data_IF_527468573600
#
_entry.id   IF_527468573600
#
_cell.length_a   1.000
_cell.length_b   1.000
_cell.length_c   1.000
_cell.angle_alpha   90.00
_cell.angle_beta   90.00
_cell.angle_gamma   90.00
#
_symmetry.space_group_name_H-M   'P 1'
#
loop_
_entity.id
_entity.type
_entity.pdbx_description
1 polymer ?
#
# COMPACT_ATOMS: atom_id res chain seq x y z
N UNK A 1 19.76 -7.69 -13.00
CA UNK A 1 19.40 -6.95 -11.59
C UNK A 1 18.82 -8.43 -10.48
N UNK A 2 19.57 -8.40 -9.81
CA UNK A 2 19.07 -9.97 -8.58
C UNK A 2 17.69 -9.06 -7.75
N UNK A 3 16.90 -9.68 -7.18
CA UNK A 3 15.61 -9.14 -6.51
C UNK A 3 16.01 -8.68 -5.59
N UNK A 4 16.84 -8.68 -5.36
CA UNK A 4 17.92 -7.36 -3.88
C UNK A 4 17.80 -6.09 -4.54
N UNK A 5 17.60 -6.01 -5.91
CA UNK A 5 17.79 -4.22 -6.32
C UNK A 5 16.48 -4.03 -7.08
N UNK A 6 14.98 -4.42 -6.47
CA UNK A 6 13.96 -3.96 -6.88
C UNK A 6 13.30 -2.20 -5.93
N UNK A 7 12.88 -2.34 -6.88
CA UNK A 7 12.26 -0.19 -6.51
C UNK A 7 10.96 -0.76 -6.92
N UNK A 8 9.69 -0.14 -6.45
CA UNK A 8 8.50 0.21 -7.07
C UNK A 8 7.83 -0.24 -8.41
N UNK A 9 9.08 0.89 -9.00
CA UNK A 9 8.50 0.79 -10.74
C UNK A 9 8.99 -0.02 -11.45
N UNK A 10 10.26 -1.36 -10.94
CA UNK A 10 9.96 -2.77 -11.16
C UNK A 10 8.68 -3.06 -11.67
N UNK A 11 7.94 -3.30 -10.36
CA UNK A 11 6.85 -4.50 -10.44
C UNK A 11 5.97 -4.44 -11.92
N UNK A 12 5.63 -3.21 -12.19
CA UNK A 12 5.34 -2.62 -13.36
C UNK A 12 5.82 -3.27 -14.51
N UNK A 13 7.33 -2.56 -14.32
CA UNK A 13 7.87 -2.90 -15.33
C UNK A 13 7.89 -4.66 -16.15
N UNK A 14 8.15 -5.41 -14.79
CA UNK A 14 8.29 -6.52 -14.94
C UNK A 14 7.09 -7.64 -15.78
N UNK A 15 5.70 -6.86 -15.15
CA UNK A 15 4.59 -7.24 -15.14
C UNK A 15 3.59 -6.94 -17.15
N UNK A 16 4.10 -5.70 -17.14
CA UNK A 16 3.88 -5.16 -18.24
C UNK A 16 4.89 -5.73 -19.79
N UNK A 17 6.15 -6.33 -19.37
CA UNK A 17 6.78 -6.44 -20.03
C UNK A 17 6.52 -8.79 -20.21
N UNK A 18 5.58 -8.82 -19.36
CA UNK A 18 4.65 -10.48 -19.80
C UNK A 18 6.25 -11.31 -18.67
N UNK A 19 6.70 -10.74 -18.08
CA UNK A 19 8.03 -11.77 -17.08
C UNK A 19 7.27 -12.17 -15.74
N UNK A 20 5.97 -11.58 -15.51
CA UNK A 20 5.38 -11.89 -13.93
C UNK A 20 3.69 -11.45 -14.44
N UNK A 21 3.03 -12.67 -14.27
CA UNK A 21 1.69 -12.63 -13.56
C UNK A 21 0.86 -11.93 -12.82
N UNK A 22 1.93 -11.87 -12.03
CA UNK A 22 0.71 -11.56 -10.48
C UNK A 22 1.59 -10.62 -10.02
N UNK A 23 1.39 -9.33 -9.28
CA UNK A 23 2.08 -8.18 -8.55
C UNK A 23 1.08 -7.85 -7.68
N UNK A 24 1.50 -7.46 -6.19
CA UNK A 24 1.04 -6.74 -4.99
C UNK A 24 1.46 -4.99 -5.72
N UNK A 25 0.16 -4.29 -6.15
CA UNK A 25 0.49 -3.00 -6.98
C UNK A 25 -0.70 -1.95 -6.67
N UNK A 26 -0.87 -0.84 -6.86
CA UNK A 26 -1.88 -0.46 -7.12
C UNK A 26 -2.69 0.38 -8.33
N UNK A 27 -3.20 0.64 -8.77
CA UNK A 27 -4.09 1.02 -9.78
C UNK A 27 -2.92 1.04 -10.78
N UNK A 28 -1.83 1.67 -10.45
CA UNK A 28 -0.92 2.47 -11.37
C UNK A 28 -0.54 1.75 -12.48
N UNK A 29 -0.63 0.31 -12.74
CA UNK A 29 -0.27 -0.59 -13.41
C UNK A 29 -1.57 -0.65 -14.82
N UNK A 30 -2.36 -1.06 -14.37
CA UNK A 30 -3.38 -0.76 -14.92
C UNK A 30 -3.61 0.69 -15.92
N UNK A 31 -3.44 1.97 -15.68
CA UNK A 31 -3.31 3.30 -16.14
C UNK A 31 -2.01 3.27 -17.12
N UNK A 32 -0.63 2.88 -16.50
CA UNK A 32 0.42 2.25 -17.61
C UNK A 32 0.32 1.85 -18.70
N UNK A 33 -0.70 1.03 -18.90
CA UNK A 33 -1.31 -0.32 -20.04
C UNK A 33 -2.23 0.60 -20.74
N UNK A 34 -3.08 0.71 -20.09
CA UNK A 34 -3.95 1.72 -21.07
C UNK A 34 -3.87 2.65 -21.27
N UNK A 35 -2.68 3.64 -21.16
CA UNK A 35 -2.40 5.00 -22.03
C UNK A 35 -1.15 4.65 -23.01
N UNK A 36 -0.82 3.53 -23.27
CA UNK A 36 -0.38 2.60 -24.34
C UNK A 36 -0.70 2.07 -25.22
N UNK A 37 -0.99 2.58 -26.73
CA UNK A 37 -1.79 1.95 -27.48
C UNK A 37 -1.15 0.17 -27.65
N UNK A 38 0.40 -0.08 -27.47
CA UNK A 38 0.87 -1.19 -27.53
C UNK A 38 0.52 -2.01 -26.63
N UNK A 39 0.14 -1.25 -25.53
CA UNK A 39 -0.32 -2.33 -24.13
C UNK A 39 -1.73 -2.69 -24.25
N UNK A 40 -2.86 -2.28 -25.34
CA UNK A 40 -4.24 -2.27 -24.88
C UNK A 40 -4.83 -3.37 -24.68
N UNK A 41 -4.30 -5.01 -25.03
CA UNK A 41 -4.70 -5.97 -24.78
C UNK A 41 -4.31 -6.90 -23.38
N UNK A 42 -2.82 -5.84 -22.93
CA UNK A 42 -2.60 -6.02 -21.40
C UNK A 42 -3.58 -5.36 -20.56
N UNK A 43 -3.83 -4.20 -21.04
CA UNK A 43 -4.66 -3.33 -19.94
C UNK A 43 -5.96 -3.95 -20.22
N UNK A 44 -6.66 -4.45 -21.21
CA UNK A 44 -8.33 -5.34 -21.53
C UNK A 44 -8.13 -6.90 -20.08
N UNK A 45 -7.01 -7.37 -20.40
CA UNK A 45 -6.66 -8.82 -19.56
C UNK A 45 -6.12 -8.15 -18.57
N UNK A 46 -6.07 -7.37 -17.69
CA UNK A 46 -6.07 -7.17 -16.64
C UNK A 46 -6.98 -6.94 -15.53
N UNK A 47 -6.82 -8.33 -14.75
CA UNK A 47 -8.15 -8.00 -13.75
C UNK A 47 -6.83 -7.51 -12.04
N UNK A 48 -8.09 -7.14 -11.09
CA UNK A 48 -7.78 -7.00 -9.86
C UNK A 48 -8.36 -7.84 -8.67
N UNK A 49 -8.00 -7.92 -8.00
CA UNK A 49 -8.38 -8.30 -6.52
C UNK A 49 -7.68 -8.26 -5.11
N UNK A 50 -8.02 -8.48 -4.02
CA UNK A 50 -7.48 -8.50 -2.56
C UNK A 50 -6.25 -9.55 -2.60
N UNK A 51 -5.77 -8.89 -1.82
CA UNK A 51 -4.54 -10.48 -1.20
C UNK A 51 -5.60 -11.60 -0.62
N UNK A 52 -4.50 -12.43 -0.60
CA UNK A 52 -5.40 -13.82 -0.29
C UNK A 52 -5.14 -14.01 0.93
N UNK A 53 -6.05 -14.44 1.57
CA UNK A 53 -6.01 -14.72 2.95
C UNK A 53 -4.92 -15.74 3.74
N UNK A 54 -3.63 -15.16 4.59
CA UNK A 54 -3.17 -16.27 4.59
C UNK A 54 -3.47 -16.98 6.22
N UNK A 55 -2.63 -17.72 6.50
CA UNK A 55 -2.99 -18.53 8.07
C UNK A 55 -3.42 -17.95 9.01
N UNK A 56 -3.40 -16.50 9.23
CA UNK A 56 -3.82 -16.03 10.44
C UNK A 56 -5.90 -15.89 10.11
N UNK A 57 -5.98 -16.71 9.09
CA UNK A 57 -7.50 -16.08 8.79
C UNK A 57 -8.12 -14.93 8.57
N UNK A 58 -7.17 -13.96 8.83
CA UNK A 58 -7.42 -12.64 8.66
C UNK A 58 -7.10 -11.83 7.43
N UNK A 59 -8.15 -10.79 6.77
CA UNK A 59 -8.11 -10.50 5.70
C UNK A 59 -7.28 -9.15 6.17
N UNK A 60 -6.17 -8.68 5.56
CA UNK A 60 -5.03 -7.87 6.06
C UNK A 60 -4.42 -7.69 5.03
N UNK A 61 -3.96 -6.13 4.40
CA UNK A 61 -3.22 -5.82 3.21
C UNK A 61 -2.15 -4.53 4.14
N UNK A 62 -1.20 -4.36 3.53
CA UNK A 62 -0.21 -3.13 3.73
C UNK A 62 -0.42 -2.33 2.71
N UNK A 63 -1.18 -0.63 3.39
CA UNK A 63 -1.87 0.28 1.79
C UNK A 63 -0.54 1.08 2.82
N UNK A 64 -0.01 2.04 1.73
CA UNK A 64 1.00 3.16 1.73
C UNK A 64 -0.68 4.56 2.17
N UNK A 65 -0.27 4.96 3.58
CA UNK A 65 -1.19 5.73 4.17
C UNK A 65 -0.47 7.61 3.98
N UNK A 66 -1.40 8.30 3.06
CA UNK A 66 -0.58 9.45 2.78
C UNK A 66 -1.88 10.27 4.28
N UNK A 67 -1.33 11.22 5.54
CA UNK A 67 -1.71 11.68 6.30
C UNK A 67 -1.35 13.44 6.42
N UNK A 68 -2.60 14.14 6.68
CA UNK A 68 -2.82 15.12 6.54
C UNK A 68 -2.60 15.42 8.43
N UNK A 69 -1.47 16.98 8.46
CA UNK A 69 -1.31 17.15 9.57
C UNK A 69 -1.15 18.58 9.72
N UNK A 70 -1.70 18.99 10.82
CA UNK A 70 -1.78 20.50 11.06
C UNK A 70 -0.56 20.54 12.22
N UNK A 71 0.60 21.42 11.76
CA UNK A 71 1.60 22.05 12.18
C UNK A 71 0.94 22.93 13.79
N UNK A 72 1.38 22.30 14.84
CA UNK A 72 0.83 22.97 16.33
C UNK A 72 1.30 24.57 16.31
N UNK A 73 2.33 25.18 15.54
CA UNK A 73 2.93 26.67 15.75
C UNK A 73 2.14 26.97 14.79
N UNK A 74 1.12 26.63 13.98
CA UNK A 74 0.30 27.66 12.88
C UNK A 74 -0.72 28.46 13.84
N UNK A 75 -0.42 29.78 12.97
CA UNK A 75 -1.25 31.17 13.58
C UNK A 75 -2.91 30.46 13.70
N UNK A 76 -3.06 30.01 12.44
CA UNK A 76 -4.64 29.71 12.18
C UNK A 76 -4.98 27.96 12.79
N UNK A 77 -5.12 27.64 13.50
CA UNK A 77 -5.40 26.18 14.26
C UNK A 77 -6.94 25.84 13.52
N UNK A 78 -8.03 26.73 13.69
CA UNK A 78 -9.28 26.96 14.16
C UNK A 78 -9.51 26.57 12.29
N UNK A 79 -8.59 27.38 11.59
CA UNK A 79 -9.27 27.77 10.20
C UNK A 79 -8.38 26.81 9.78
N UNK A 80 -7.98 25.75 10.07
CA UNK A 80 -6.85 24.35 9.13
C UNK A 80 -7.62 23.28 9.75
N UNK A 81 -7.87 23.08 11.13
CA UNK A 81 -8.71 22.03 11.35
C UNK A 81 -10.54 22.01 10.72
N UNK A 82 -10.98 23.38 10.55
CA UNK A 82 -12.17 23.72 9.79
C UNK A 82 -12.25 23.29 8.00
N UNK A 83 -10.65 23.52 7.43
CA UNK A 83 -10.68 22.99 6.10
C UNK A 83 -10.30 21.92 6.24
N UNK A 84 -10.12 21.09 6.94
CA UNK A 84 -9.41 19.67 7.11
C UNK A 84 -11.46 19.23 7.17
N UNK A 85 -11.93 19.03 7.84
CA UNK A 85 -13.19 18.89 8.10
C UNK A 85 -13.78 18.68 6.78
N UNK A 86 -13.73 19.90 5.96
CA UNK A 86 -14.71 20.18 4.90
C UNK A 86 -13.91 19.47 3.97
N UNK A 87 -12.89 19.11 3.44
CA UNK A 87 -12.07 18.41 2.68
C UNK A 87 -12.67 16.71 2.96
N UNK A 88 -12.92 16.68 4.51
CA UNK A 88 -13.50 15.46 4.23
C UNK A 88 -15.04 15.30 4.57
N UNK A 89 -15.77 16.20 4.08
CA UNK A 89 -16.80 16.02 3.25
C UNK A 89 -17.59 15.13 2.67
N UNK A 90 -18.48 14.89 2.32
CA UNK A 90 -19.02 13.62 1.60
C UNK A 90 -18.79 14.45 0.10
N UNK A 91 -18.78 15.48 -0.74
CA UNK A 91 -19.01 15.81 -1.68
C UNK A 91 -17.39 16.05 -2.32
N UNK A 92 -16.81 16.66 -1.33
CA UNK A 92 -15.02 17.20 -1.65
C UNK A 92 -14.33 15.66 -1.32
N UNK A 93 -14.70 14.82 -0.42
CA UNK A 93 -13.51 13.65 -0.96
C UNK A 93 -14.30 13.17 -1.58
N UNK A 94 -15.69 12.50 -1.96
CA UNK A 94 -15.81 11.63 -3.54
C UNK A 94 -15.23 12.34 -4.46
N UNK A 95 -15.38 13.40 -4.68
CA UNK A 95 -14.56 14.37 -5.80
C UNK A 95 -13.25 14.17 -5.74
N UNK A 96 -12.53 13.84 -4.61
CA UNK A 96 -10.72 14.04 -4.66
C UNK A 96 -10.93 12.64 -5.10
N UNK A 97 -11.46 11.65 -4.53
CA UNK A 97 -11.35 10.33 -4.77
C UNK A 97 -11.04 9.63 -6.82
N UNK A 98 -12.59 10.53 -6.90
CA UNK A 98 -12.69 10.30 -8.79
C UNK A 98 -11.89 10.76 -9.32
N UNK A 99 -11.09 12.53 -8.89
CA UNK A 99 -10.21 13.02 -9.54
C UNK A 99 -8.87 12.29 -9.33
N UNK A 100 -8.89 11.42 -8.48
CA UNK A 100 -7.81 10.78 -8.02
C UNK A 100 -7.56 9.47 -8.97
N UNK A 101 -8.65 8.93 -9.92
CA UNK A 101 -8.85 8.09 -10.70
C UNK A 101 -8.76 6.64 -9.72
N UNK A 102 -9.13 6.82 -8.85
CA UNK A 102 -9.34 5.37 -7.78
C UNK A 102 -7.82 5.07 -7.05
N UNK A 103 -6.56 5.94 -7.44
CA UNK A 103 -5.06 5.89 -7.12
C UNK A 103 -5.33 5.96 -5.59
N UNK A 104 -5.96 6.65 -5.47
CA UNK A 104 -6.16 7.37 -3.89
C UNK A 104 -6.82 6.45 -3.45
N UNK A 105 -7.08 5.79 -2.17
CA UNK A 105 -8.18 5.47 -1.43
C UNK A 105 -8.55 5.88 -0.69
N UNK A 106 -9.75 5.58 -0.15
CA UNK A 106 -10.66 6.13 0.44
C UNK A 106 -9.85 6.06 2.45
N UNK A 107 -9.79 6.96 3.13
CA UNK A 107 -9.85 6.72 4.59
C UNK A 107 -10.70 6.42 5.75
N UNK A 108 -11.85 6.03 5.11
CA UNK A 108 -13.27 6.47 5.81
C UNK A 108 -14.29 4.82 4.98
N UNK A 109 -14.89 4.43 5.72
CA UNK A 109 -15.63 3.21 5.31
C UNK A 109 -16.83 3.81 4.20
N UNK A 110 -17.50 4.73 5.07
CA UNK A 110 -18.48 5.83 4.42
C UNK A 110 -18.19 6.33 3.00
N UNK A 111 -16.75 6.41 2.49
CA UNK A 111 -16.60 6.20 1.18
C UNK A 111 -16.32 4.96 0.49
N UNK A 112 -16.75 3.72 0.88
CA UNK A 112 -16.21 2.78 -0.06
C UNK A 112 -17.88 2.89 -0.87
N UNK A 113 -18.79 3.72 -0.80
CA UNK A 113 -20.04 3.59 -1.82
C UNK A 113 -19.87 4.70 -2.62
N UNK A 114 -18.91 5.32 -3.21
CA UNK A 114 -18.26 5.93 -4.16
C UNK A 114 -18.51 5.44 -5.52
N UNK A 115 -19.19 5.86 -6.85
CA UNK A 115 -19.70 5.08 -7.78
C UNK A 115 -18.38 4.76 -8.81
N UNK A 116 -17.02 5.42 -8.05
CA UNK A 116 -15.64 5.13 -9.30
C UNK A 116 -15.45 3.63 -9.20
N UNK A 117 -15.96 3.63 -7.84
CA UNK A 117 -15.40 2.18 -7.79
C UNK A 117 -15.93 1.02 -8.50
N UNK A 118 -16.97 1.40 -9.24
CA UNK A 118 -17.94 0.18 -9.43
C UNK A 118 -17.75 0.86 -11.09
N UNK A 119 -17.12 1.78 -11.71
CA UNK A 119 -17.49 2.55 -12.70
C UNK A 119 -15.96 1.67 -13.95
N UNK A 120 -15.06 0.74 -13.02
CA UNK A 120 -14.56 -0.01 -14.33
C UNK A 120 -14.18 -1.62 -12.79
N UNK A 121 -14.24 -2.59 -13.40
CA UNK A 121 -13.92 -3.96 -12.78
C UNK A 121 -13.00 -3.68 -11.93
N UNK A 122 -11.69 -3.01 -12.41
CA UNK A 122 -10.51 -2.84 -12.03
C UNK A 122 -10.33 -2.09 -10.29
N UNK A 123 -11.19 -1.65 -10.31
CA UNK A 123 -11.23 -0.33 -9.52
C UNK A 123 -12.04 -0.91 -8.52
N UNK A 124 -12.67 -2.05 -8.33
CA UNK A 124 -13.43 -2.61 -7.16
C UNK A 124 -13.02 -3.03 -6.02
N UNK A 125 -11.94 -3.84 -5.68
CA UNK A 125 -11.32 -4.42 -5.01
C UNK A 125 -10.45 -3.61 -3.87
N UNK A 126 -10.28 -2.07 -4.31
CA UNK A 126 -9.18 -1.30 -4.10
C UNK A 126 -10.30 -0.07 -2.88
N UNK A 127 -11.81 -0.16 -2.94
CA UNK A 127 -12.37 -0.14 -1.89
C UNK A 127 -12.53 -0.49 -0.58
N UNK A 128 -11.65 -2.03 -1.04
CA UNK A 128 -11.59 -2.12 0.48
C UNK A 128 -10.41 -1.80 1.11
N UNK A 129 -9.42 -1.51 0.66
CA UNK A 129 -7.86 -0.90 1.22
C UNK A 129 -8.20 -0.59 2.75
N UNK A 130 -8.81 0.24 2.97
CA UNK A 130 -8.97 0.90 4.53
C UNK A 130 -9.65 -0.11 5.56
N UNK A 131 -10.26 -0.87 4.99
CA UNK A 131 -10.47 -1.98 5.72
C UNK A 131 -9.89 -2.98 6.14
N UNK A 132 -9.15 -3.41 5.25
CA UNK A 132 -7.86 -4.27 5.31
C UNK A 132 -6.81 -3.96 5.95
N UNK A 133 -6.52 -2.82 6.28
CA UNK A 133 -5.07 -1.83 6.70
C UNK A 133 -5.03 -2.12 7.60
N UNK A 134 -3.61 -2.41 8.33
CA UNK A 134 -3.39 -2.98 9.38
C UNK A 134 -1.74 -1.50 9.47
N UNK A 135 -1.75 -1.01 10.86
CA UNK A 135 -0.57 -0.25 11.18
C UNK A 135 0.72 -1.49 11.07
N UNK A 136 1.55 -0.97 11.42
CA UNK A 136 3.24 -1.28 11.06
C UNK A 136 3.59 -2.25 12.55
N UNK A 137 2.90 -1.81 13.42
CA UNK A 137 3.38 -1.92 14.63
C UNK A 137 2.31 -3.01 15.05
N UNK A 138 1.22 -3.73 14.49
CA UNK A 138 0.47 -4.57 14.82
C UNK A 138 -0.03 -5.16 16.32
N UNK A 139 0.66 -6.12 17.30
CA UNK A 139 0.49 -6.54 18.09
C UNK A 139 1.23 -5.27 19.47
N UNK A 140 2.50 -5.10 18.75
CA UNK A 140 3.07 -3.67 19.05
C UNK A 140 2.26 -2.27 18.85
N UNK A 141 3.46 -1.27 19.82
CA UNK A 141 3.21 -0.35 19.96
C UNK A 141 3.14 0.28 18.06
N UNK A 142 2.77 1.59 17.92
CA UNK A 142 2.74 2.49 16.91
C UNK A 142 4.11 3.66 17.17
N UNK A 143 4.80 3.55 16.92
CA UNK A 143 5.85 4.60 17.17
C UNK A 143 7.00 4.63 16.49
N UNK A 144 8.38 4.89 17.18
CA UNK A 144 9.79 5.05 16.41
C UNK A 144 10.31 3.92 16.25
N UNK A 145 9.76 2.96 16.80
CA UNK A 145 10.57 1.19 17.17
C UNK A 145 9.77 0.36 15.60
N UNK A 146 8.89 0.77 15.90
CA UNK A 146 7.86 0.40 14.43
C UNK A 146 8.26 1.00 12.97
N UNK A 147 8.53 1.91 13.32
CA UNK A 147 8.83 3.12 12.32
C UNK A 147 10.42 2.61 11.74
N UNK A 148 11.18 2.44 12.69
CA UNK A 148 12.99 2.35 12.28
C UNK A 148 12.63 1.34 11.85
N UNK A 149 12.16 -0.28 12.36
CA UNK A 149 12.18 -1.54 11.64
C UNK A 149 11.79 -1.82 10.39
N UNK A 150 10.31 -0.56 9.72
CA UNK A 150 9.65 -0.56 8.42
C UNK A 150 11.35 0.41 7.31
N UNK A 151 11.85 1.15 8.16
CA UNK A 151 12.60 2.02 7.44
C UNK A 151 13.89 1.69 7.55
N UNK A 152 14.57 0.52 8.25
CA UNK A 152 16.12 -0.07 8.06
C UNK A 152 15.37 -1.39 7.38
N UNK A 153 14.50 -1.66 6.73
CA UNK A 153 13.61 -2.94 5.91
C UNK A 153 14.04 -3.91 6.36
N UNK A 154 14.25 -4.14 7.82
CA UNK A 154 14.35 -5.63 8.31
C UNK A 154 13.53 -6.84 7.78
N UNK A 155 12.42 -6.62 7.48
CA UNK A 155 11.56 -7.87 6.99
C UNK A 155 11.73 -7.96 5.73
N UNK A 156 12.17 -6.94 4.88
CA UNK A 156 12.78 -7.07 3.78
C UNK A 156 13.67 -8.13 3.32
N UNK A 157 14.69 -7.62 3.70
CA UNK A 157 15.75 -8.29 3.96
C UNK A 157 15.77 -9.44 4.37
N UNK A 158 14.59 -9.80 5.39
CA UNK A 158 14.07 -11.61 5.84
C UNK A 158 14.18 -12.23 4.67
N UNK A 159 13.08 -12.10 4.65
CA UNK A 159 12.69 -12.83 2.73
C UNK A 159 13.63 -12.39 1.98
N UNK A 160 13.91 -11.86 1.51
CA UNK A 160 15.50 -11.38 0.27
C UNK A 160 16.86 -12.77 1.12
N UNK A 161 17.09 -12.39 1.82
CA UNK A 161 17.94 -13.49 2.22
C UNK A 161 17.42 -15.13 2.03
N UNK A 162 16.43 -15.14 2.75
CA UNK A 162 16.17 -16.29 2.34
C UNK A 162 15.72 -16.92 0.96
N UNK A 163 14.86 -16.12 0.27
CA UNK A 163 14.50 -16.27 -0.74
C UNK A 163 15.65 -16.44 -2.14
N UNK A 164 17.02 -16.09 -1.80
CA UNK A 164 18.39 -15.94 -2.47
C UNK A 164 19.55 -16.97 -2.01
N UNK A 165 18.81 -17.49 -1.08
CA UNK A 165 19.34 -19.16 -0.19
C UNK A 165 21.04 -18.58 0.73
N UNK A 166 20.67 -16.98 0.85
CA UNK A 166 22.07 -16.63 1.55
C UNK A 166 21.85 -16.91 2.86
N UNK A 167 20.72 -17.30 3.46
CA UNK A 167 20.36 -18.04 4.48
C UNK A 167 19.35 -18.52 4.35
N UNK A 168 18.63 -19.87 5.59
CA UNK A 168 17.59 -20.95 5.85
C UNK A 168 16.79 -19.59 5.94
N UNK A 169 15.62 -20.15 5.88
CA UNK A 169 14.41 -18.98 6.28
C UNK A 169 14.23 -19.05 7.54
N UNK A 170 14.96 -20.29 8.30
CA UNK A 170 14.64 -20.13 9.98
C UNK A 170 15.98 -19.31 10.32
N UNK A 171 17.04 -19.16 9.73
CA UNK A 171 17.86 -18.29 10.40
C UNK A 171 17.71 -16.59 10.21
N UNK A 172 17.23 -16.63 8.96
CA UNK A 172 16.53 -15.65 8.15
C UNK A 172 15.46 -14.69 9.74
N UNK A 173 14.56 -15.62 9.41
CA UNK A 173 13.58 -14.84 11.09
C UNK A 173 14.04 -14.81 11.89
N UNK A 174 15.06 -15.52 12.26
CA UNK A 174 15.88 -15.22 13.54
C UNK A 174 17.03 -14.25 13.83
N UNK A 175 17.77 -13.82 12.75
CA UNK A 175 18.32 -12.72 12.40
C UNK A 175 16.68 -11.88 12.55
N UNK A 176 16.42 -11.52 11.96
CA UNK A 176 15.13 -10.30 11.81
C UNK A 176 14.41 -9.98 12.78
N UNK A 177 14.28 -11.07 13.84
CA UNK A 177 13.63 -11.12 15.00
C UNK A 177 14.86 -10.69 15.98
N UNK A 178 16.19 -10.74 15.96
CA UNK A 178 16.94 -10.26 16.63
C UNK A 178 17.64 -8.76 16.30
N UNK A 179 17.46 -8.67 14.99
CA UNK A 179 17.61 -6.90 14.27
C UNK A 179 16.29 -6.36 15.50
N UNK A 180 15.32 -6.61 15.10
CA UNK A 180 14.08 -6.00 15.56
C UNK A 180 14.13 -5.44 16.49
N UNK A 181 14.02 -7.06 17.91
CA UNK A 181 14.71 -6.30 19.05
C UNK A 181 15.29 -5.06 19.62
N UNK A 182 16.26 -4.56 18.73
CA UNK A 182 17.35 -3.46 19.14
C UNK A 182 16.51 -2.75 18.83
N UNK A 183 15.14 -2.19 18.34
CA UNK A 183 14.86 -0.93 17.89
C UNK A 183 13.63 -0.94 19.27
N UNK A 184 13.22 -1.86 19.80
CA UNK A 184 12.13 -2.04 20.68
C UNK A 184 12.61 -2.39 22.21
N UNK A 185 14.15 -1.86 22.18
CA UNK A 185 14.73 -2.08 24.05
C UNK A 185 15.38 -0.70 24.04
N UNK A 186 15.48 -0.11 23.06
CA UNK A 186 15.34 1.84 23.00
C UNK A 186 14.36 2.88 23.40
#
# INVERSE_FOLDING_TARGET
PGTESWLDVNNNRAFLAGKVSVIANGVSVYYSAASDPKLKAIADDIGTTNLPVGKSGKDVELHQVTSAVIFKYTKYPNAAKLYLKYMFEKPQMSKWIESSSAYCCQTLKAYADNPIWTANPVFAPYAKASETLRTNGYAGPLGPASAAVMADYVLVDMFAEAATGQRTPEEAAKRAADRAKRYYKS
#
